data_IF_351237795688
#
_entry.id   IF_351237795688
#
_cell.length_a   1.000
_cell.length_b   1.000
_cell.length_c   1.000
_cell.angle_alpha   90.00
_cell.angle_beta   90.00
_cell.angle_gamma   90.00
#
_symmetry.space_group_name_H-M   'P 1'
#
loop_
_entity.id
_entity.type
_entity.pdbx_description
1 polymer ?
#
# COMPACT_ATOMS: atom_id res chain seq x y z
N UNK A 1 18.51 2.03 -5.13
CA UNK A 1 19.82 1.59 -3.93
C UNK A 1 20.10 0.06 -3.71
N UNK A 2 21.18 -0.70 -4.12
CA UNK A 2 21.58 -2.14 -3.98
C UNK A 2 21.38 -2.09 -2.18
N UNK A 3 21.48 -3.67 -2.14
CA UNK A 3 21.31 -3.92 -0.77
C UNK A 3 21.77 -2.98 0.72
N UNK A 4 21.23 -1.78 0.80
CA UNK A 4 22.09 -1.02 1.53
C UNK A 4 22.21 -1.03 3.28
N UNK A 5 23.61 -1.68 3.21
CA UNK A 5 23.67 -2.18 5.30
C UNK A 5 23.15 -0.56 6.02
N UNK A 6 21.94 -1.26 6.57
CA UNK A 6 21.22 -0.25 7.80
C UNK A 6 22.41 -0.53 9.20
N UNK A 7 23.65 0.59 9.03
CA UNK A 7 24.57 0.45 10.11
C UNK A 7 23.66 0.85 11.44
N UNK A 8 23.63 0.00 12.41
CA UNK A 8 23.47 0.49 13.70
C UNK A 8 24.29 1.73 14.40
N UNK A 9 25.37 1.80 13.87
CA UNK A 9 26.31 2.55 14.35
C UNK A 9 26.14 4.12 13.66
N UNK A 10 25.72 4.08 12.40
CA UNK A 10 25.65 5.75 11.89
C UNK A 10 24.53 6.17 12.22
N UNK A 11 22.86 4.70 12.56
CA UNK A 11 21.92 6.20 13.44
C UNK A 11 22.02 6.17 14.67
N UNK A 12 22.85 5.17 15.47
CA UNK A 12 23.54 5.70 16.70
C UNK A 12 24.19 7.32 16.48
N UNK A 13 24.84 7.57 15.56
CA UNK A 13 26.27 8.26 15.68
C UNK A 13 25.40 10.27 15.07
N UNK A 14 24.42 9.69 14.34
CA UNK A 14 23.86 10.75 13.61
C UNK A 14 22.46 11.40 14.39
N UNK A 15 22.03 10.74 14.91
CA UNK A 15 20.90 10.26 16.30
C UNK A 15 20.97 10.90 17.43
N UNK A 16 22.05 10.83 17.94
CA UNK A 16 22.16 10.17 19.50
C UNK A 16 21.39 9.03 20.14
N UNK A 17 21.28 8.31 19.56
CA UNK A 17 19.97 7.22 19.72
C UNK A 17 21.03 6.23 20.31
N UNK A 18 20.36 5.31 22.06
CA UNK A 18 21.09 4.36 22.08
C UNK A 18 21.24 2.91 21.05
N UNK A 19 21.67 2.22 21.78
CA UNK A 19 22.07 0.55 20.99
C UNK A 19 20.93 -0.25 20.87
N UNK A 20 19.83 0.03 21.86
CA UNK A 20 18.82 -0.61 22.63
C UNK A 20 17.56 -0.61 21.49
N UNK A 21 17.43 0.83 21.36
CA UNK A 21 15.70 1.16 20.77
C UNK A 21 15.93 0.67 18.83
N UNK A 22 17.54 1.21 18.57
CA UNK A 22 18.21 1.01 17.54
C UNK A 22 17.57 -0.59 16.68
N UNK A 23 18.06 -1.99 18.00
CA UNK A 23 18.26 -2.82 18.14
C UNK A 23 17.18 -3.54 17.37
N UNK A 24 15.61 -2.73 18.52
CA UNK A 24 14.55 -3.08 18.69
C UNK A 24 13.75 -3.01 17.01
N UNK A 25 13.89 -1.91 17.12
CA UNK A 25 13.67 -0.93 15.66
C UNK A 25 13.73 -1.96 14.33
N UNK A 26 15.00 -2.29 14.68
CA UNK A 26 15.70 -3.32 13.39
C UNK A 26 14.95 -4.37 13.64
N UNK A 27 14.36 -5.00 14.63
CA UNK A 27 14.17 -6.47 14.84
C UNK A 27 12.66 -6.65 14.56
N UNK A 28 11.72 -5.30 14.34
CA UNK A 28 10.81 -4.79 14.18
C UNK A 28 10.45 -4.40 12.74
N UNK A 29 10.96 -4.44 12.29
CA UNK A 29 11.44 -3.69 10.52
C UNK A 29 11.93 -5.16 9.96
N UNK A 30 12.74 -6.17 10.22
CA UNK A 30 12.82 -7.59 10.16
C UNK A 30 11.51 -8.08 10.15
N UNK A 31 10.84 -8.47 11.15
CA UNK A 31 9.67 -8.99 11.59
C UNK A 31 8.38 -8.64 10.33
N UNK A 32 8.44 -7.32 9.56
CA UNK A 32 7.70 -6.82 8.63
C UNK A 32 8.18 -7.23 7.50
N UNK A 33 9.37 -7.92 7.28
CA UNK A 33 9.93 -8.29 5.67
C UNK A 33 10.83 -7.02 5.03
N UNK A 34 11.30 -5.72 5.82
CA UNK A 34 11.46 -4.11 5.40
C UNK A 34 13.24 -4.92 5.63
N UNK A 35 13.46 -5.74 6.99
CA UNK A 35 15.41 -5.78 7.04
C UNK A 35 15.72 -7.38 7.22
N UNK A 36 16.46 -7.54 6.38
CA UNK A 36 17.29 -8.36 6.85
C UNK A 36 18.14 -8.59 7.90
N UNK A 37 18.15 -9.10 8.28
CA UNK A 37 19.69 -9.49 9.41
C UNK A 37 20.25 -10.82 9.29
N UNK A 38 21.55 -10.31 9.10
CA UNK A 38 22.71 -11.74 8.84
C UNK A 38 23.45 -11.18 9.98
N UNK A 39 23.54 -12.56 10.49
CA UNK A 39 24.27 -13.34 11.72
C UNK A 39 25.88 -12.64 11.33
N UNK A 40 26.83 -11.63 12.28
CA UNK A 40 27.95 -10.63 12.24
C UNK A 40 28.31 -10.43 10.78
N UNK A 41 26.82 -10.08 9.96
CA UNK A 41 27.42 -9.54 8.99
C UNK A 41 26.48 -8.44 8.47
N UNK A 42 25.45 -8.13 9.52
CA UNK A 42 24.67 -6.56 9.70
C UNK A 42 22.76 -6.96 8.96
N UNK A 43 22.80 -5.73 9.16
CA UNK A 43 21.05 -5.42 8.50
C UNK A 43 21.06 -4.94 7.64
N UNK A 44 20.63 -5.56 6.66
CA UNK A 44 20.07 -4.63 5.04
C UNK A 44 18.66 -4.94 4.87
N UNK A 45 18.42 -3.70 3.88
CA UNK A 45 16.93 -3.57 2.76
C UNK A 45 17.02 -4.71 2.23
N UNK A 46 15.50 -5.45 2.40
CA UNK A 46 15.44 -6.83 2.05
C UNK A 46 15.03 -6.52 1.03
N UNK A 47 15.09 -7.65 -0.20
CA UNK A 47 14.53 -7.02 -1.65
C UNK A 47 12.96 -7.26 -1.84
N UNK A 48 12.46 -6.95 -2.90
CA UNK A 48 11.20 -6.99 -2.65
C UNK A 48 10.91 -8.40 -3.53
N UNK A 49 10.14 -9.29 -2.92
CA UNK A 49 9.79 -10.31 -3.71
C UNK A 49 8.61 -10.10 -3.86
N UNK A 50 8.22 -10.53 -5.00
CA UNK A 50 7.05 -10.49 -5.94
C UNK A 50 6.09 -11.52 -5.73
N UNK A 51 6.03 -12.75 -5.24
CA UNK A 51 5.17 -13.80 -4.70
C UNK A 51 4.60 -13.07 -3.47
N UNK A 52 5.32 -11.80 -2.76
CA UNK A 52 4.58 -11.47 -1.53
C UNK A 52 3.81 -10.27 -2.09
N UNK A 53 3.95 -9.78 -3.21
CA UNK A 53 3.54 -8.89 -3.47
C UNK A 53 1.93 -10.13 -3.57
N UNK A 54 2.06 -10.55 -4.62
CA UNK A 54 0.98 -11.29 -5.30
C UNK A 54 0.22 -11.80 -4.33
N UNK A 55 0.92 -12.42 -2.65
CA UNK A 55 -0.41 -13.16 -1.69
C UNK A 55 -1.01 -12.10 -1.42
N UNK A 56 -0.06 -10.84 -1.04
CA UNK A 56 -0.72 -9.54 -0.43
C UNK A 56 -1.71 -9.24 -1.45
N UNK A 57 -1.76 -9.09 -2.82
CA UNK A 57 -2.51 -8.66 -3.31
C UNK A 57 -3.73 -9.42 -3.15
N UNK A 58 -3.68 -10.59 -3.47
CA UNK A 58 -4.92 -11.59 -3.30
C UNK A 58 -5.89 -11.32 -1.56
N UNK A 59 -4.42 -11.32 -0.44
CA UNK A 59 -5.42 -10.88 0.38
C UNK A 59 -6.49 -9.66 0.78
N UNK A 60 -5.55 -8.88 0.27
CA UNK A 60 -6.33 -7.65 0.14
C UNK A 60 -7.50 -7.27 -0.61
N UNK A 61 -7.56 -8.29 -2.17
CA UNK A 61 -8.77 -8.10 -2.92
C UNK A 61 -9.72 -9.08 -1.92
N UNK A 62 -9.69 -10.09 -1.51
CA UNK A 62 -10.56 -10.72 -0.86
C UNK A 62 -11.33 -9.91 0.06
N UNK A 63 -10.44 -9.38 0.63
CA UNK A 63 -10.93 -8.85 1.66
C UNK A 63 -11.79 -7.54 1.49
N UNK A 64 -11.25 -6.71 1.08
CA UNK A 64 -12.10 -5.50 0.12
C UNK A 64 -13.05 -5.53 -0.34
N UNK A 65 -13.25 -6.57 -1.29
CA UNK A 65 -14.36 -7.07 -1.72
C UNK A 65 -15.97 -7.24 -1.09
N UNK A 66 -15.66 -8.54 0.44
CA UNK A 66 -15.97 -8.36 1.24
C UNK A 66 -16.28 -7.09 1.43
N UNK A 67 -15.60 -6.42 2.17
CA UNK A 67 -16.15 -4.51 2.41
C UNK A 67 -17.11 -4.05 1.56
N UNK A 68 -16.67 -3.93 0.55
CA UNK A 68 -17.36 -3.28 -0.50
C UNK A 68 -18.73 -4.27 -0.65
N UNK A 69 -19.38 -5.34 -0.22
CA UNK A 69 -20.44 -5.81 -0.30
C UNK A 69 -21.40 -5.47 0.95
N UNK A 70 -20.74 -5.31 2.19
CA UNK A 70 -20.96 -4.87 3.11
C UNK A 70 -21.52 -3.00 2.85
N UNK A 71 -20.42 -2.59 2.07
CA UNK A 71 -21.00 -1.13 1.82
C UNK A 71 -21.94 -0.91 1.00
N UNK A 72 -22.17 -1.64 0.13
CA UNK A 72 -22.99 -1.59 -0.76
C UNK A 72 -24.28 -1.73 0.01
N UNK A 73 -24.73 -3.19 0.88
CA UNK A 73 -26.10 -3.06 1.28
C UNK A 73 -26.16 -2.08 2.65
N UNK A 74 -25.29 -1.38 2.84
CA UNK A 74 -25.72 -0.30 4.12
C UNK A 74 -23.97 0.56 4.05
N UNK A 75 -23.90 1.70 4.01
CA UNK A 75 -23.06 2.89 4.13
C UNK A 75 -24.09 4.18 5.13
N UNK A 76 -23.41 4.72 5.50
CA UNK A 76 -23.86 6.16 6.46
C UNK A 76 -22.79 6.98 5.78
N UNK A 77 -24.12 8.38 5.41
CA UNK A 77 -24.13 9.22 5.09
C UNK A 77 -22.53 9.85 5.43
N UNK A 78 -22.66 9.90 6.82
CA UNK A 78 -20.96 10.71 7.63
C UNK A 78 -19.83 10.05 6.42
N UNK A 79 -19.95 8.41 6.46
CA UNK A 79 -18.79 7.94 5.83
C UNK A 79 -18.80 8.13 4.35
N UNK A 80 -19.76 7.93 3.73
CA UNK A 80 -19.74 8.76 1.75
C UNK A 80 -19.19 9.85 2.31
N UNK A 81 -19.82 10.82 2.82
CA UNK A 81 -19.07 12.03 2.77
C UNK A 81 -17.57 11.91 2.85
N UNK A 82 -16.75 11.08 4.25
CA UNK A 82 -15.56 10.81 4.16
C UNK A 82 -15.03 10.70 2.89
N UNK A 83 -15.51 9.52 2.66
CA UNK A 83 -15.01 8.92 1.23
C UNK A 83 -15.22 10.12 -0.17
N UNK A 84 -15.65 11.03 -0.19
CA UNK A 84 -15.62 12.18 -1.05
C UNK A 84 -15.19 12.78 -1.03
N UNK A 85 -14.67 13.54 0.52
CA UNK A 85 -13.62 14.56 1.09
C UNK A 85 -11.88 13.53 0.36
N UNK A 86 -11.90 12.83 1.00
CA UNK A 86 -11.09 12.13 0.14
C UNK A 86 -10.47 11.87 -0.85
N UNK A 87 -11.54 11.49 -2.01
CA UNK A 87 -11.42 11.88 -3.36
C UNK A 87 -10.94 13.32 -3.99
N UNK A 88 -11.60 13.89 -3.32
CA UNK A 88 -11.12 15.53 -3.73
C UNK A 88 -9.76 16.09 -3.64
N UNK A 89 -9.37 15.37 -2.10
CA UNK A 89 -7.67 15.80 -1.46
C UNK A 89 -7.29 15.13 -2.50
N UNK A 90 -7.38 13.60 -2.88
CA UNK A 90 -6.34 13.28 -4.38
C UNK A 90 -6.19 13.95 -5.18
N UNK A 91 -7.19 14.19 -6.00
CA UNK A 91 -7.61 15.03 -7.01
C UNK A 91 -6.68 16.86 -7.06
N UNK A 92 -6.33 17.21 -5.72
CA UNK A 92 -5.60 18.60 -5.02
C UNK A 92 -4.34 18.06 -5.21
N UNK A 93 -4.03 16.58 -5.11
CA UNK A 93 -2.78 16.07 -4.87
C UNK A 93 -1.74 15.55 -6.16
N UNK A 94 -2.81 15.25 -7.23
CA UNK A 94 -2.28 15.12 -8.53
C UNK A 94 -2.09 16.29 -9.52
N UNK A 95 -3.02 17.39 -9.09
CA UNK A 95 -3.00 19.19 -9.41
C UNK A 95 -1.84 19.48 -9.22
N UNK A 96 -1.30 19.03 -8.06
CA UNK A 96 -0.29 19.65 -7.49
C UNK A 96 1.08 18.43 -7.89
N UNK A 97 0.78 17.88 -8.48
CA UNK A 97 1.86 16.85 -8.96
C UNK A 97 2.44 16.14 -7.40
N UNK A 98 1.79 16.24 -6.59
CA UNK A 98 2.37 16.15 -5.10
C UNK A 98 2.03 14.32 -4.87
N UNK A 99 2.64 13.24 -5.47
CA UNK A 99 3.00 12.09 -5.28
C UNK A 99 2.77 11.38 -4.22
N UNK A 100 3.97 12.14 -3.02
CA UNK A 100 3.70 11.46 -1.73
C UNK A 100 2.42 12.07 -1.03
N UNK A 101 1.95 12.69 -0.77
CA UNK A 101 0.39 12.62 -0.53
C UNK A 101 -0.45 11.90 -1.00
N UNK A 102 -0.26 11.94 -2.60
CA UNK A 102 -1.45 11.19 -3.23
C UNK A 102 -1.36 9.37 -2.85
N UNK A 103 -0.08 8.97 -2.66
CA UNK A 103 0.17 7.75 -2.01
C UNK A 103 -0.43 7.56 -0.86
N UNK A 104 -0.49 8.89 -0.01
CA UNK A 104 -0.75 8.68 1.46
C UNK A 104 -2.78 8.24 1.51
N UNK A 105 -3.21 9.22 0.68
CA UNK A 105 -4.57 9.14 0.25
C UNK A 105 -5.02 8.52 -0.05
N UNK A 106 -4.54 7.76 -1.12
CA UNK A 106 -4.99 6.22 -1.31
C UNK A 106 -5.00 5.30 -0.30
N UNK A 107 -3.75 5.14 0.10
CA UNK A 107 -4.00 4.57 1.38
C UNK A 107 -5.07 5.06 2.46
N UNK A 108 -5.53 6.03 2.84
CA UNK A 108 -6.50 6.62 3.65
C UNK A 108 -7.90 6.21 3.00
N UNK A 109 -7.92 6.36 1.65
CA UNK A 109 -8.94 5.82 0.96
C UNK A 109 -9.81 4.11 1.27
N UNK A 110 -8.97 3.52 1.37
CA UNK A 110 -8.92 1.88 1.38
C UNK A 110 -9.24 1.76 2.71
N UNK A 111 -8.80 2.55 4.10
CA UNK A 111 -8.87 2.29 5.27
C UNK A 111 -9.92 2.98 5.59
N UNK A 112 -10.70 4.17 5.01
CA UNK A 112 -11.95 4.38 5.18
C UNK A 112 -13.08 3.48 4.78
N UNK A 113 -12.93 2.88 3.82
CA UNK A 113 -13.88 1.84 3.77
C UNK A 113 -13.73 0.77 4.97
N UNK A 114 -12.82 -0.02 5.49
CA UNK A 114 -12.68 -0.77 6.46
C UNK A 114 -13.79 0.05 7.39
N UNK A 115 -12.79 1.48 7.93
CA UNK A 115 -13.99 1.85 8.53
C UNK A 115 -15.19 2.45 8.52
N UNK A 116 -15.90 2.59 7.32
CA UNK A 116 -17.37 2.30 7.35
C UNK A 116 -17.81 1.41 7.67
N UNK A 117 -17.48 0.29 7.37
CA UNK A 117 -18.01 -1.20 7.67
C UNK A 117 -17.29 -1.82 8.82
N UNK A 118 -16.94 -0.64 9.74
CA UNK A 118 -16.37 -1.33 11.27
C UNK A 118 -15.62 -2.99 11.14
N UNK A 119 -14.49 -2.36 10.60
CA UNK A 119 -13.70 -4.03 10.00
C UNK A 119 -12.46 -3.19 10.20
N UNK A 120 -12.20 -2.67 11.44
CA UNK A 120 -10.65 -1.54 11.23
C UNK A 120 -9.37 -2.82 12.13
N UNK A 121 -10.33 -3.97 12.83
CA UNK A 121 -9.35 -4.87 13.10
C UNK A 121 -8.44 -5.39 12.10
N UNK A 122 -9.72 -5.94 10.66
CA UNK A 122 -9.06 -6.56 9.13
C UNK A 122 -8.38 -5.58 8.78
N UNK A 123 -8.44 -4.63 8.58
CA UNK A 123 -7.68 -3.38 7.96
C UNK A 123 -5.89 -3.86 8.69
N UNK A 124 -5.76 -3.50 10.12
CA UNK A 124 -4.92 -3.35 10.93
C UNK A 124 -4.10 -4.69 10.45
N UNK A 125 -4.68 -6.30 10.22
CA UNK A 125 -3.90 -7.41 9.91
C UNK A 125 -3.28 -6.98 8.75
N UNK A 126 -4.24 -6.94 7.42
CA UNK A 126 -3.94 -6.76 5.96
C UNK A 126 -3.04 -5.84 5.85
N UNK A 127 -2.92 -4.02 6.68
CA UNK A 127 -1.60 -3.22 6.26
C UNK A 127 -0.33 -3.70 6.85
N UNK A 128 -0.08 -4.89 7.79
CA UNK A 128 1.45 -5.11 8.57
C UNK A 128 1.45 -6.15 6.96
N UNK A 129 0.72 -6.53 6.43
CA UNK A 129 1.06 -7.21 5.28
C UNK A 129 1.85 -6.96 3.79
N UNK A 130 1.43 -5.33 3.78
CA UNK A 130 1.27 -4.46 2.53
C UNK A 130 2.53 -4.40 2.24
N UNK A 131 3.38 -4.43 3.27
CA UNK A 131 5.04 -3.84 3.12
C UNK A 131 5.73 -3.93 1.65
N UNK A 132 5.78 -5.42 0.89
CA UNK A 132 6.11 -5.50 -0.76
C UNK A 132 5.16 -4.42 -1.20
N UNK A 133 4.14 -4.91 -1.10
CA UNK A 133 3.27 -4.34 -2.12
C UNK A 133 3.25 -2.40 -2.13
N UNK A 134 3.79 -2.03 -1.00
CA UNK A 134 3.93 -0.67 -1.03
C UNK A 134 5.00 0.05 -1.49
N UNK A 135 5.77 -1.17 -1.28
CA UNK A 135 7.55 -0.68 -1.99
C UNK A 135 7.27 -0.66 -3.63
N UNK A 136 6.20 -1.62 -4.04
CA UNK A 136 6.16 -1.54 -5.18
C UNK A 136 5.47 -0.79 -5.78
N UNK A 137 4.34 -0.08 -5.28
CA UNK A 137 3.76 1.45 -6.02
C UNK A 137 4.73 2.47 -5.45
N UNK A 138 5.20 2.95 -4.68
CA UNK A 138 6.56 3.75 -4.36
C UNK A 138 7.26 3.64 -5.99
N UNK A 139 7.72 2.76 -6.30
CA UNK A 139 8.88 2.07 -7.63
C UNK A 139 7.93 2.64 -9.01
N UNK A 140 6.71 2.76 -9.05
CA UNK A 140 6.09 2.90 -10.07
C UNK A 140 6.35 4.80 -10.27
N UNK A 141 6.84 4.77 -11.34
CA UNK A 141 7.03 6.50 -11.72
C UNK A 141 5.81 7.37 -13.22
N UNK A 142 4.94 6.21 -13.13
CA UNK A 142 4.11 6.73 -14.25
C UNK A 142 3.63 7.75 -13.71
N UNK A 143 3.04 9.15 -14.12
CA UNK A 143 2.56 9.84 -13.38
C UNK A 143 0.73 9.79 -14.00
N UNK A 144 1.04 8.99 -15.13
CA UNK A 144 -0.35 8.79 -15.71
C UNK A 144 -1.21 7.84 -15.21
N UNK A 145 -0.29 6.49 -13.80
CA UNK A 145 -1.66 5.91 -13.13
C UNK A 145 -1.96 6.11 -11.88
N UNK A 146 -1.63 7.83 -11.56
CA UNK A 146 -2.26 8.25 -10.23
C UNK A 146 -3.40 8.17 -11.23
N UNK A 147 -3.51 8.92 -12.33
CA UNK A 147 -4.74 9.41 -12.91
C UNK A 147 -5.94 8.36 -12.71
N UNK A 148 -5.13 7.13 -13.27
CA UNK A 148 -6.10 5.77 -13.56
C UNK A 148 -6.66 5.23 -11.85
N UNK A 149 -6.16 5.74 -11.31
CA UNK A 149 -5.98 5.20 -9.83
C UNK A 149 -7.41 6.15 -8.91
N UNK A 150 -7.06 7.29 -9.34
CA UNK A 150 -8.09 8.04 -9.14
C UNK A 150 -9.86 8.12 -9.47
N UNK A 151 -9.88 7.42 -10.86
CA UNK A 151 -10.88 7.27 -11.61
C UNK A 151 -11.57 5.85 -11.15
N UNK A 152 -10.90 5.08 -10.62
CA UNK A 152 -10.81 3.55 -10.02
C UNK A 152 -12.07 3.93 -8.71
N UNK A 153 -11.25 4.77 -8.04
CA UNK A 153 -11.88 5.57 -6.75
C UNK A 153 -13.27 5.86 -6.32
N UNK A 154 -12.96 6.44 -7.94
CA UNK A 154 -14.64 7.85 -8.35
C UNK A 154 -15.44 6.50 -8.47
N UNK A 155 -15.15 5.31 -9.85
CA UNK A 155 -16.02 4.21 -10.04
C UNK A 155 -16.46 3.54 -8.88
N UNK A 156 -15.17 2.95 -8.21
CA UNK A 156 -16.24 2.43 -6.80
C UNK A 156 -16.90 3.40 -6.07
N UNK A 157 -16.66 4.43 -5.96
CA UNK A 157 -18.03 4.97 -4.97
C UNK A 157 -18.75 5.08 -5.57
N UNK A 158 -18.88 5.64 -6.81
CA UNK A 158 -19.83 5.28 -7.60
C UNK A 158 -20.76 4.29 -7.32
N UNK A 159 -20.48 3.00 -7.80
CA UNK A 159 -20.89 1.59 -7.65
C UNK A 159 -21.45 1.33 -6.13
N UNK A 160 -20.90 1.91 -5.14
CA UNK A 160 -21.32 1.80 -3.64
C UNK A 160 -22.99 2.96 -3.21
N UNK A 161 -22.28 3.81 -4.23
CA UNK A 161 -24.16 4.58 -3.84
C UNK A 161 -25.17 4.24 -4.38
N UNK A 162 -24.83 3.07 -5.60
CA UNK A 162 -25.90 2.53 -6.39
C UNK A 162 -26.55 1.14 -6.01
N UNK A 163 -26.05 0.94 -4.55
CA UNK A 163 -25.50 -0.33 -4.35
C UNK A 163 -25.16 -1.80 -5.15
N UNK A 164 -24.70 -1.37 -6.19
CA UNK A 164 -24.07 -2.15 -7.23
C UNK A 164 -22.83 -3.03 -6.41
N UNK A 165 -22.76 -4.04 -5.64
CA UNK A 165 -21.56 -4.91 -5.70
C UNK A 165 -21.17 -5.66 -6.38
N UNK A 166 -21.74 -6.23 -7.95
CA UNK A 166 -21.35 -6.71 -8.38
C UNK A 166 -19.80 -5.38 -9.09
N UNK A 167 -20.57 -4.45 -9.76
CA UNK A 167 -19.78 -3.53 -9.93
C UNK A 167 -18.82 -3.26 -9.46
N UNK A 168 -18.99 -3.07 -8.05
CA UNK A 168 -18.05 -2.17 -7.00
C UNK A 168 -17.02 -3.84 -7.10
N UNK A 169 -16.81 -4.85 -6.93
CA UNK A 169 -16.02 -6.04 -6.65
C UNK A 169 -15.50 -6.14 -8.87
N UNK A 170 -16.08 -5.40 -9.51
CA UNK A 170 -15.32 -5.75 -10.29
C UNK A 170 -14.32 -4.34 -10.82
N UNK A 171 -14.84 -3.19 -10.31
CA UNK A 171 -13.62 -2.26 -9.97
C UNK A 171 -12.84 -2.19 -9.36
N UNK A 172 -12.84 -2.57 -8.20
CA UNK A 172 -11.92 -2.86 -7.22
C UNK A 172 -10.95 -4.15 -7.33
N UNK A 173 -11.53 -5.46 -8.33
CA UNK A 173 -10.41 -5.93 -8.97
C UNK A 173 -9.29 -5.61 -10.08
N UNK A 174 -10.24 -4.67 -10.88
CA UNK A 174 -9.31 -3.79 -11.87
C UNK A 174 -8.18 -2.97 -11.07
N UNK A 175 -8.51 -1.89 -9.88
CA UNK A 175 -7.59 -1.16 -9.49
C UNK A 175 -6.92 -1.87 -8.64
N UNK A 176 -6.89 -3.03 -8.26
CA UNK A 176 -5.90 -3.82 -7.39
C UNK A 176 -5.17 -4.65 -8.32
N UNK A 177 -4.97 -4.81 -9.37
CA UNK A 177 -4.36 -6.08 -10.60
C UNK A 177 -3.69 -4.85 -11.81
N UNK A 178 -4.21 -3.69 -11.28
CA UNK A 178 -3.14 -2.54 -12.37
C UNK A 178 -1.54 -3.06 -12.08
N UNK A 179 -0.97 -2.87 -11.48
CA UNK A 179 0.40 -3.30 -11.41
C UNK A 179 1.21 -4.11 -12.09
N UNK A 180 0.18 -5.32 -12.40
CA UNK A 180 0.51 -6.48 -13.17
C UNK A 180 0.91 -6.05 -14.47
N UNK A 181 0.73 -4.85 -15.03
CA UNK A 181 0.96 -4.08 -16.23
C UNK A 181 2.14 -3.45 -16.62
N UNK A 182 2.86 -3.65 -14.91
CA UNK A 182 4.28 -3.01 -14.69
C UNK A 182 4.99 -3.60 -14.58
N UNK A 183 5.12 -4.60 -13.99
CA UNK A 183 5.74 -5.91 -13.82
C UNK A 183 6.93 -5.98 -14.59
N UNK A 184 6.75 -6.17 -16.02
CA UNK A 184 7.77 -6.52 -16.04
C UNK A 184 9.03 -5.40 -16.49
N UNK A 185 8.44 -4.00 -16.71
CA UNK A 185 9.18 -2.78 -16.32
C UNK A 185 9.58 -2.63 -14.99
N UNK A 186 9.51 -2.65 -14.27
CA UNK A 186 9.76 -2.47 -13.14
C UNK A 186 10.89 -3.58 -12.70
N UNK A 187 10.33 -4.43 -13.53
CA UNK A 187 12.51 -5.67 -13.10
C UNK A 187 13.19 -5.14 -14.00
N UNK A 188 12.61 -4.64 -14.75
CA UNK A 188 13.78 -4.08 -16.30
C UNK A 188 14.51 -3.19 -15.28
N UNK A 189 14.04 -2.00 -14.91
CA UNK A 189 14.28 -0.78 -14.75
C UNK A 189 15.24 -0.83 -13.30
N UNK A 190 14.79 -1.90 -12.37
CA UNK A 190 14.94 -2.00 -11.52
C UNK A 190 15.49 -3.33 -10.61
N UNK A 191 16.25 -4.05 -11.52
CA UNK A 191 16.67 -5.81 -10.86
C UNK A 191 17.33 -5.62 -9.58
N UNK A 192 17.65 -4.85 -9.24
CA UNK A 192 18.86 -4.76 -8.13
C UNK A 192 17.85 -5.11 -6.79
N UNK A 193 15.98 -4.57 -6.87
CA UNK A 193 15.18 -4.13 -5.90
C UNK A 193 14.97 -5.11 -5.95
N UNK A 194 14.42 -6.66 -6.84
CA UNK A 194 13.73 -7.65 -6.63
C UNK A 194 14.50 -8.73 -6.35
N UNK A 195 13.84 -9.73 -5.93
CA UNK A 195 14.64 -11.44 -5.34
C UNK A 195 14.77 -11.37 -6.88
N UNK A 196 15.61 -12.78 -7.12
CA UNK A 196 15.83 -13.59 -8.47
C UNK A 196 14.86 -15.01 -8.80
N UNK A 197 13.75 -14.72 -8.53
CA UNK A 197 12.58 -15.82 -8.50
C UNK A 197 11.92 -15.52 -9.65
#
# INVERSE_FOLDING_TARGET
IPLRLVGSEMCIRDRSLSRTPVREALIELNRIGLVEILPQRGSYISKIDYNIVEESRFLRLVTENAILKLLCDKIADADMDALDYNIKKQQRSLEQKDRETFLELDNEFHELLFRAADKMWSYHIIKEQMVHFDRLRSLSTKSKQHDYVLKDHEDILYAIRRHDSEMAEMLMTRHLTRHLSEKKELLTMYPDYFTNN
#
